data_IF_731806973108
#
_entry.id   IF_731806973108
#
_cell.length_a   1.000
_cell.length_b   1.000
_cell.length_c   1.000
_cell.angle_alpha   90.00
_cell.angle_beta   90.00
_cell.angle_gamma   90.00
#
_symmetry.space_group_name_H-M   'P 1'
#
loop_
_entity.id
_entity.type
_entity.pdbx_description
1 polymer ?
#
# COMPACT_ATOMS: atom_id res chain seq x y z
N UNK A 1 -10.16 23.18 -10.66
CA UNK A 1 -11.28 23.67 -10.17
C UNK A 1 -11.23 25.24 -9.69
N UNK A 2 -11.48 26.09 -9.44
CA UNK A 2 -11.68 27.31 -8.61
C UNK A 2 -12.54 27.36 -8.07
N UNK A 3 -12.59 28.65 -6.98
CA UNK A 3 -13.99 28.38 -5.88
C UNK A 3 -15.29 29.06 -6.64
N UNK A 4 -14.74 29.87 -8.16
CA UNK A 4 -15.74 30.65 -8.47
C UNK A 4 -16.55 29.25 -9.53
N UNK A 5 -16.12 28.32 -9.42
CA UNK A 5 -16.95 27.17 -10.53
C UNK A 5 -18.15 25.80 -9.38
N UNK A 6 -17.31 26.51 -7.90
CA UNK A 6 -18.67 25.55 -6.87
C UNK A 6 -19.60 26.22 -6.03
N UNK A 7 -20.85 25.95 -6.38
CA UNK A 7 -21.63 26.86 -5.68
C UNK A 7 -22.13 26.52 -4.53
N UNK A 8 -22.46 27.81 -3.66
CA UNK A 8 -22.25 27.80 -2.16
C UNK A 8 -21.24 27.04 -1.81
N UNK A 9 -19.54 27.01 -2.22
CA UNK A 9 -18.68 26.67 -1.79
C UNK A 9 -18.31 24.98 -1.65
N UNK A 10 -19.34 24.19 -2.56
CA UNK A 10 -19.52 22.49 -2.29
C UNK A 10 -19.42 22.41 -3.44
N UNK A 11 -18.44 21.03 -4.25
CA UNK A 11 -18.64 20.46 -5.30
C UNK A 11 -19.88 19.40 -5.45
N UNK A 12 -20.52 19.65 -6.63
CA UNK A 12 -21.32 18.86 -6.97
C UNK A 12 -21.03 17.37 -7.14
N UNK A 13 -21.94 16.55 -6.13
CA UNK A 13 -22.00 15.21 -6.15
C UNK A 13 -21.55 14.41 -8.04
N UNK A 14 -22.63 14.92 -8.90
CA UNK A 14 -21.86 14.40 -10.22
C UNK A 14 -20.66 14.82 -10.23
N UNK A 15 -20.01 15.89 -10.32
CA UNK A 15 -18.48 15.89 -10.54
C UNK A 15 -17.38 15.30 -9.79
N UNK A 16 -17.75 15.57 -8.67
CA UNK A 16 -16.92 14.89 -7.66
C UNK A 16 -17.16 13.06 -8.12
N UNK A 17 -17.85 12.67 -8.02
CA UNK A 17 -18.30 10.75 -8.34
C UNK A 17 -17.39 11.32 -10.26
N UNK A 18 -17.84 11.86 -10.35
CA UNK A 18 -17.26 11.17 -12.13
C UNK A 18 -15.63 11.92 -12.14
N UNK A 19 -15.24 12.66 -11.74
CA UNK A 19 -13.80 12.53 -11.17
C UNK A 19 -13.11 12.42 -10.83
N UNK A 20 -13.60 11.33 -9.14
CA UNK A 20 -12.72 10.78 -8.49
C UNK A 20 -12.88 9.39 -9.28
N UNK A 21 -14.27 8.52 -9.35
CA UNK A 21 -14.23 7.33 -9.96
C UNK A 21 -13.43 6.97 -10.70
N UNK A 22 -13.31 7.66 -11.97
CA UNK A 22 -12.89 7.65 -13.25
C UNK A 22 -11.61 7.85 -13.27
N UNK A 23 -10.78 8.78 -12.43
CA UNK A 23 -9.52 8.83 -12.28
C UNK A 23 -8.66 7.79 -11.01
N UNK A 24 -9.44 6.99 -10.08
CA UNK A 24 -9.44 6.22 -9.08
C UNK A 24 -9.06 5.09 -9.94
N UNK A 25 -10.09 4.51 -10.72
CA UNK A 25 -10.28 3.33 -11.71
C UNK A 25 -8.51 3.45 -12.68
N UNK A 26 -8.66 4.51 -12.86
CA UNK A 26 -7.47 4.33 -13.95
C UNK A 26 -6.51 4.26 -13.19
N UNK A 27 -5.80 4.82 -12.05
CA UNK A 27 -5.31 4.65 -11.28
C UNK A 27 -5.14 3.12 -10.04
N UNK A 28 -6.22 2.55 -10.24
CA UNK A 28 -6.19 1.02 -9.82
C UNK A 28 -5.82 0.20 -11.24
N UNK A 29 -6.61 0.32 -12.67
CA UNK A 29 -5.99 -0.61 -13.49
C UNK A 29 -4.58 -0.55 -13.97
N UNK A 30 -4.02 0.93 -14.20
CA UNK A 30 -2.49 1.20 -14.45
C UNK A 30 -1.27 0.19 -13.17
N UNK A 31 -1.65 0.35 -11.93
CA UNK A 31 -0.89 0.06 -10.35
C UNK A 31 -1.06 -1.25 -10.51
N UNK A 32 -1.98 -1.67 -10.40
CA UNK A 32 -2.36 -3.24 -10.11
C UNK A 32 -2.07 -3.90 -10.96
N UNK A 33 -2.03 -3.59 -12.43
CA UNK A 33 -1.60 -4.42 -13.57
C UNK A 33 -0.05 -4.45 -13.83
N UNK A 34 0.86 -3.42 -12.89
CA UNK A 34 1.96 -2.87 -12.95
C UNK A 34 2.52 -3.89 -11.80
N UNK A 35 1.98 -3.67 -10.68
CA UNK A 35 2.24 -4.49 -9.65
C UNK A 35 1.96 -6.31 -9.71
N UNK A 36 1.06 -6.58 -10.31
CA UNK A 36 0.96 -8.46 -11.36
C UNK A 36 1.99 -8.78 -12.26
N UNK A 37 2.63 -7.76 -12.98
CA UNK A 37 3.36 -8.09 -13.81
C UNK A 37 4.70 -8.13 -13.08
N UNK A 38 5.08 -7.39 -12.16
CA UNK A 38 6.36 -7.87 -11.55
C UNK A 38 5.88 -8.64 -10.85
N UNK A 39 4.83 -9.10 -9.71
CA UNK A 39 4.56 -10.36 -8.75
C UNK A 39 4.99 -11.33 -10.03
N UNK A 40 4.45 -11.14 -10.99
CA UNK A 40 4.38 -12.56 -11.78
C UNK A 40 5.89 -12.78 -12.06
N UNK A 41 6.69 -11.71 -12.36
CA UNK A 41 8.01 -11.93 -12.29
C UNK A 41 8.82 -12.26 -11.34
N UNK A 42 8.21 -11.90 -10.07
CA UNK A 42 9.21 -12.17 -8.69
C UNK A 42 9.01 -13.95 -8.65
N UNK A 43 7.53 -14.29 -8.80
CA UNK A 43 7.33 -15.72 -8.77
C UNK A 43 8.23 -17.00 -9.21
N UNK A 44 8.32 -15.73 -11.08
CA UNK A 44 9.01 -16.75 -11.96
C UNK A 44 10.61 -17.07 -11.44
N UNK A 45 11.04 -16.02 -10.68
CA UNK A 45 12.44 -16.17 -10.59
C UNK A 45 12.51 -16.82 -9.38
N UNK A 46 11.23 -17.14 -8.57
CA UNK A 46 11.42 -17.58 -7.48
C UNK A 46 11.54 -19.21 -7.54
N UNK A 47 11.09 -19.41 -9.00
CA UNK A 47 10.92 -21.33 -9.47
C UNK A 47 8.99 -21.03 -8.12
N UNK A 48 8.39 -20.48 -8.76
CA UNK A 48 6.69 -20.67 -8.07
C UNK A 48 6.33 -20.99 -9.41
N UNK A 49 5.13 -21.86 -9.52
CA UNK A 49 4.44 -22.02 -10.69
C UNK A 49 3.14 -21.59 -10.25
N UNK A 50 2.68 -20.36 -9.26
CA UNK A 50 1.85 -19.88 -9.53
C UNK A 50 1.24 -18.73 -9.78
N UNK A 51 0.09 -18.24 -10.30
CA UNK A 51 -0.35 -17.33 -11.36
C UNK A 51 -0.35 -16.41 -10.08
N UNK A 52 0.16 -14.99 -10.41
CA UNK A 52 0.00 -13.83 -9.64
C UNK A 52 -1.90 -13.27 -9.63
N UNK A 53 -1.95 -13.15 -8.87
CA UNK A 53 -3.32 -12.25 -8.37
C UNK A 53 -3.81 -10.92 -8.48
N UNK A 54 -5.13 -10.75 -9.02
CA UNK A 54 -5.20 -9.03 -9.23
C UNK A 54 -5.81 -9.08 -7.57
N UNK A 55 -5.79 -7.50 -7.19
CA UNK A 55 -6.31 -7.04 -5.92
C UNK A 55 -7.90 -6.68 -6.27
N UNK A 56 -9.03 -6.96 -5.45
CA UNK A 56 -10.47 -6.04 -6.01
C UNK A 56 -10.21 -4.40 -5.37
N UNK A 57 -10.69 -3.46 -6.12
CA UNK A 57 -10.82 -2.15 -5.94
C UNK A 57 -11.32 -1.78 -4.82
N UNK A 58 -10.86 -0.67 -4.02
CA UNK A 58 -11.68 -0.53 -3.03
C UNK A 58 -12.53 0.76 -3.15
N UNK A 59 -13.77 0.46 -3.68
CA UNK A 59 -14.91 1.45 -3.85
C UNK A 59 -15.37 1.95 -3.04
N UNK A 60 -15.50 1.12 -1.96
CA UNK A 60 -16.10 1.95 -0.62
C UNK A 60 -15.54 2.77 -0.06
N UNK A 61 -14.20 3.13 -0.21
CA UNK A 61 -13.26 4.04 -0.27
C UNK A 61 -13.08 5.23 -1.42
N UNK A 62 -13.65 5.15 -2.65
CA UNK A 62 -13.69 5.84 -3.25
C UNK A 62 -15.31 6.71 -3.07
N UNK A 63 -15.96 6.03 -3.02
CA UNK A 63 -17.42 6.39 -2.27
C UNK A 63 -17.31 7.50 -0.99
N UNK A 64 -16.19 6.93 -0.28
CA UNK A 64 -16.53 7.81 0.98
C UNK A 64 -15.69 9.09 0.76
N UNK A 65 -14.99 9.44 -0.22
CA UNK A 65 -13.83 10.72 -0.32
C UNK A 65 -15.21 11.15 -1.61
N UNK A 66 -15.86 10.74 -2.15
CA UNK A 66 -17.44 11.34 -3.43
C UNK A 66 -17.94 12.26 -2.14
N UNK A 67 -18.22 11.21 -1.77
CA UNK A 67 -19.63 11.90 -0.04
C UNK A 67 -18.90 13.30 0.38
N UNK A 68 -17.63 13.19 0.89
CA UNK A 68 -17.29 14.21 1.49
C UNK A 68 -17.00 15.05 0.65
N UNK A 69 -16.22 15.40 -0.77
CA UNK A 69 -15.87 16.25 -1.44
C UNK A 69 -17.39 16.81 -2.04
N UNK A 70 -18.29 16.13 -1.91
CA UNK A 70 -19.96 17.17 -2.16
C UNK A 70 -20.80 17.51 -0.63
N UNK A 71 -20.36 17.12 0.10
CA UNK A 71 -20.93 17.50 1.66
C UNK A 71 -20.19 18.58 2.13
N UNK A 72 -19.33 18.36 2.27
CA UNK A 72 -18.16 19.21 3.01
C UNK A 72 -17.90 20.81 2.15
N UNK A 73 -17.90 21.89 2.89
CA UNK A 73 -16.90 23.15 1.81
C UNK A 73 -15.64 22.63 1.30
N UNK A 74 -15.18 22.85 0.08
CA UNK A 74 -14.68 22.47 -0.82
C UNK A 74 -13.14 23.19 0.04
N UNK A 75 -12.88 24.42 0.54
CA UNK A 75 -11.44 24.59 0.72
C UNK A 75 -11.27 24.06 1.91
N UNK A 76 -12.33 23.52 3.35
CA UNK A 76 -11.98 22.98 4.10
C UNK A 76 -11.55 21.42 3.58
N UNK A 77 -11.87 20.73 2.68
CA UNK A 77 -11.82 19.10 2.39
C UNK A 77 -11.09 18.62 1.22
N UNK A 78 -10.61 20.10 0.59
CA UNK A 78 -9.79 19.94 -0.80
C UNK A 78 -8.60 18.93 -0.30
N UNK A 79 -7.81 19.07 0.50
CA UNK A 79 -6.75 18.15 0.92
C UNK A 79 -6.96 16.29 0.67
N UNK A 80 -8.69 16.17 0.37
CA UNK A 80 -8.43 15.14 0.17
C UNK A 80 -8.18 14.25 -1.44
N UNK A 81 -7.99 15.63 -2.09
CA UNK A 81 -7.36 15.45 -3.30
C UNK A 81 -6.13 15.13 -3.55
N UNK A 82 -5.22 15.09 -2.34
CA UNK A 82 -3.58 15.05 -2.43
C UNK A 82 -3.19 13.46 -1.72
N UNK A 83 -3.07 13.84 -0.35
CA UNK A 83 -2.38 12.36 -0.05
C UNK A 83 -3.20 11.36 0.41
N UNK A 84 -4.64 11.78 0.74
CA UNK A 84 -6.00 10.25 0.42
C UNK A 84 -5.61 9.58 -0.93
N UNK A 85 -5.59 10.29 -1.73
CA UNK A 85 -5.26 9.65 -3.43
C UNK A 85 -3.79 9.49 -3.37
N UNK A 86 -3.41 9.64 -2.74
CA UNK A 86 -1.60 8.86 -3.05
C UNK A 86 -1.52 7.67 -2.01
N UNK A 87 -1.92 7.57 -0.98
CA UNK A 87 -2.41 6.42 -0.06
C UNK A 87 -3.40 5.62 -0.72
N UNK A 88 -4.58 5.72 -1.26
CA UNK A 88 -5.05 4.86 -1.97
C UNK A 88 -4.28 3.70 -3.14
N UNK A 89 -3.69 4.96 -3.98
CA UNK A 89 -2.40 4.15 -5.32
C UNK A 89 -1.71 3.25 -4.46
N UNK A 90 -1.00 3.53 -2.93
CA UNK A 90 0.15 2.70 -2.45
C UNK A 90 -0.75 1.87 -1.99
N UNK A 91 -2.05 1.82 -1.30
CA UNK A 91 -3.01 0.46 -0.83
C UNK A 91 -3.21 -0.21 -2.24
N UNK A 92 -3.26 0.03 -3.16
CA UNK A 92 -3.47 -0.82 -4.12
C UNK A 92 -2.18 -1.67 -4.66
N UNK A 93 -1.12 -1.64 -4.01
CA UNK A 93 0.36 -2.19 -4.13
C UNK A 93 -0.01 -3.35 -2.59
N UNK A 94 -0.20 -2.63 -1.63
CA UNK A 94 -0.57 -3.61 -0.65
C UNK A 94 -1.84 -4.82 -1.04
N UNK A 95 -2.21 -4.19 -1.54
CA UNK A 95 -3.75 -5.30 -1.68
C UNK A 95 -3.08 -6.33 -2.43
N UNK A 96 -2.50 -6.16 -3.71
CA UNK A 96 -2.23 -6.77 -4.90
C UNK A 96 -0.99 -7.89 -3.85
N UNK A 97 -0.25 -7.96 -2.64
CA UNK A 97 0.65 -8.61 -1.84
C UNK A 97 -0.06 -8.88 -0.88
N UNK A 98 -1.50 -8.90 -0.75
CA UNK A 98 -2.31 -9.25 0.85
C UNK A 98 -3.07 -10.45 -0.84
N UNK A 99 -3.43 -9.96 -1.52
CA UNK A 99 -4.43 -11.12 -2.70
C UNK A 99 -3.25 -12.64 -2.81
N UNK A 100 -2.09 -12.20 -3.30
CA UNK A 100 -1.01 -13.16 -3.75
C UNK A 100 -0.41 -13.92 -2.26
N UNK A 101 -0.16 -13.09 -1.48
CA UNK A 101 0.15 -14.20 0.16
C UNK A 101 -1.24 -14.64 0.36
N UNK A 102 -2.24 -14.45 0.39
CA UNK A 102 -3.82 -15.61 0.51
C UNK A 102 -3.64 -16.85 -0.17
N UNK A 103 -3.90 -16.54 -1.53
CA UNK A 103 -3.47 -17.30 -2.49
C UNK A 103 -2.73 -18.16 -2.26
N UNK A 104 -1.16 -18.02 -2.06
CA UNK A 104 -0.03 -18.94 -1.54
C UNK A 104 -0.28 -19.88 -0.45
N UNK A 105 -1.11 -18.85 0.66
CA UNK A 105 -0.67 -19.71 1.69
C UNK A 105 -2.14 -21.22 1.71
N UNK A 106 -3.49 -20.22 0.88
CA UNK A 106 -4.20 -21.75 0.07
C UNK A 106 -3.53 -22.63 -0.59
N UNK A 107 -2.62 -22.17 -1.07
CA UNK A 107 -1.97 -23.56 -2.36
C UNK A 107 -0.95 -23.82 -1.40
N UNK A 108 -0.68 -24.29 -0.02
CA UNK A 108 0.19 -24.72 0.89
C UNK A 108 1.56 -24.48 1.22
N UNK A 109 1.39 -23.00 0.51
CA UNK A 109 3.12 -22.35 0.86
C UNK A 109 3.16 -21.71 2.74
N UNK A 110 4.17 -21.41 2.99
CA UNK A 110 4.14 -20.64 4.10
C UNK A 110 4.57 -19.08 3.96
N UNK A 111 4.01 -18.07 3.60
CA UNK A 111 4.07 -16.75 3.10
C UNK A 111 4.35 -16.14 4.49
N UNK A 112 5.64 -15.61 4.43
CA UNK A 112 5.98 -14.16 5.20
C UNK A 112 5.78 -13.12 5.16
N UNK A 113 5.28 -11.94 5.78
CA UNK A 113 5.19 -10.93 5.56
C UNK A 113 6.03 -9.78 6.39
N UNK A 114 6.73 -8.80 6.13
CA UNK A 114 7.24 -8.03 6.76
C UNK A 114 6.90 -6.34 6.42
N UNK A 115 6.48 -5.84 7.64
CA UNK A 115 6.18 -3.96 7.73
C UNK A 115 7.23 -3.40 8.03
N UNK A 116 7.64 -2.40 7.00
CA UNK A 116 8.83 -1.73 7.28
C UNK A 116 8.47 -0.15 7.61
N UNK A 117 8.88 0.33 8.47
CA UNK A 117 8.83 1.57 8.60
C UNK A 117 9.75 2.36 7.53
N UNK A 118 9.64 3.77 7.12
CA UNK A 118 9.92 4.66 6.59
C UNK A 118 10.29 5.87 7.16
N UNK A 119 11.33 6.60 7.16
CA UNK A 119 11.65 7.78 7.70
C UNK A 119 10.64 8.18 9.53
N UNK A 120 10.74 9.29 9.20
CA UNK A 120 9.92 9.66 10.63
C UNK A 120 8.54 9.08 10.76
N UNK A 121 8.22 8.04 11.30
CA UNK A 121 7.10 7.34 11.28
C UNK A 121 6.14 7.54 12.51
N UNK A 122 5.04 7.30 12.64
CA UNK A 122 4.30 7.84 13.58
C UNK A 122 4.40 6.61 14.67
N UNK A 123 3.62 6.30 16.26
CA UNK A 123 3.85 5.56 17.05
C UNK A 123 3.45 4.16 16.56
N UNK A 124 2.17 4.35 15.99
CA UNK A 124 1.49 3.35 15.90
C UNK A 124 2.23 2.68 14.73
N UNK A 125 2.76 3.15 13.70
CA UNK A 125 3.53 2.40 12.85
C UNK A 125 4.71 1.53 12.98
N UNK A 126 5.39 2.14 14.32
CA UNK A 126 6.48 1.43 14.86
C UNK A 126 5.79 0.29 15.64
N UNK A 127 4.77 0.19 16.01
CA UNK A 127 4.53 -1.16 16.83
C UNK A 127 3.77 -1.96 15.79
N UNK A 128 3.45 -2.06 15.00
CA UNK A 128 3.35 -3.02 13.86
C UNK A 128 4.56 -3.31 13.23
N UNK A 129 5.62 -2.61 13.32
CA UNK A 129 6.84 -3.05 12.64
C UNK A 129 7.38 -4.58 13.14
N UNK A 130 7.65 -5.32 11.90
CA UNK A 130 8.45 -6.67 12.45
C UNK A 130 7.85 -7.22 10.93
N UNK A 131 8.35 -8.76 10.81
CA UNK A 131 8.13 -9.75 10.16
C UNK A 131 7.39 -10.63 11.04
N UNK A 132 6.08 -11.32 10.20
CA UNK A 132 5.57 -12.45 10.64
C UNK A 132 5.00 -13.42 10.12
N UNK A 133 4.56 -14.47 10.31
CA UNK A 133 4.23 -15.75 9.86
C UNK A 133 2.91 -15.25 9.41
N UNK A 134 2.32 -15.12 7.78
CA UNK A 134 1.09 -14.64 7.35
C UNK A 134 0.08 -15.30 7.60
N UNK A 135 -0.19 -16.40 8.80
CA UNK A 135 -1.52 -16.82 9.58
C UNK A 135 -1.10 -15.73 11.13
N UNK A 136 -0.57 -15.04 11.43
CA UNK A 136 0.16 -14.53 12.82
C UNK A 136 -0.02 -12.97 12.31
N UNK A 137 0.01 -12.75 11.40
CA UNK A 137 -0.14 -11.31 10.91
C UNK A 137 -0.92 -10.51 11.36
N UNK A 138 -0.53 -9.09 12.38
CA UNK A 138 -1.80 -8.25 12.50
C UNK A 138 -2.88 -7.98 11.54
N UNK A 139 -4.17 -7.83 11.18
CA UNK A 139 -4.96 -8.06 10.43
C UNK A 139 -4.69 -6.19 10.00
N UNK A 140 -4.71 -5.50 10.59
CA UNK A 140 -4.06 -4.02 10.24
C UNK A 140 -2.75 -3.64 9.54
N UNK A 141 -1.67 -4.78 9.62
CA UNK A 141 -0.53 -4.74 9.03
C UNK A 141 -0.57 -4.01 7.77
N UNK A 142 -1.40 -3.92 7.00
CA UNK A 142 -1.81 -2.90 5.06
C UNK A 142 -2.82 -1.76 5.56
N UNK A 143 -3.11 -1.42 6.74
CA UNK A 143 -3.42 -0.47 7.36
C UNK A 143 -2.37 0.99 6.67
N UNK A 144 -2.63 1.98 6.24
CA UNK A 144 -2.06 3.37 6.25
C UNK A 144 -2.89 4.13 6.66
N UNK A 145 -2.49 5.45 7.58
CA UNK A 145 -2.40 6.75 7.65
C UNK A 145 -2.23 7.40 6.95
N UNK A 146 -2.48 9.05 7.06
CA UNK A 146 -2.47 10.28 6.95
C UNK A 146 -0.28 10.52 6.44
N UNK A 147 0.28 10.70 5.57
CA UNK A 147 1.51 10.45 5.25
C UNK A 147 2.16 9.33 5.41
N UNK A 148 1.57 8.07 5.55
CA UNK A 148 2.17 6.78 5.79
C UNK A 148 3.15 6.87 4.55
N UNK A 149 3.96 6.11 4.57
CA UNK A 149 5.20 5.90 3.62
C UNK A 149 5.87 4.43 4.04
N UNK A 150 5.16 3.86 5.15
CA UNK A 150 5.76 2.57 5.36
C UNK A 150 6.05 1.53 3.94
N UNK A 151 6.32 0.56 4.04
CA UNK A 151 6.27 -0.91 2.89
C UNK A 151 5.87 -1.78 3.87
N UNK A 152 5.15 -2.77 2.44
CA UNK A 152 4.47 -4.17 2.92
C UNK A 152 5.79 -5.13 2.30
N UNK A 153 6.46 -5.83 2.60
CA UNK A 153 7.40 -6.69 1.75
C UNK A 153 6.68 -7.94 2.17
N UNK A 154 6.96 -9.04 1.13
CA UNK A 154 6.66 -10.59 1.63
C UNK A 154 7.49 -11.76 1.18
N UNK A 155 8.16 -12.78 2.05
CA UNK A 155 8.63 -13.96 1.62
C UNK A 155 7.73 -15.04 1.15
N UNK A 156 8.12 -15.31 -0.10
CA UNK A 156 6.71 -16.88 -0.31
C UNK A 156 7.62 -17.73 0.43
N UNK A 157 7.74 -17.90 0.98
CA UNK A 157 8.51 -19.16 2.25
C UNK A 157 9.81 -19.78 1.31
N UNK A 158 10.45 -19.26 0.69
CA UNK A 158 12.36 -19.70 -0.38
C UNK A 158 13.20 -19.18 0.09
N UNK A 159 13.16 -17.60 1.79
CA UNK A 159 14.05 -17.68 2.09
C UNK A 159 14.04 -15.92 1.51
N UNK A 160 14.00 -15.67 0.33
CA UNK A 160 14.10 -14.60 -0.52
C UNK A 160 12.85 -13.35 0.02
N UNK A 161 13.29 -12.20 0.06
CA UNK A 161 12.41 -11.43 0.56
C UNK A 161 12.11 -10.63 -0.69
N UNK A 162 10.64 -10.39 -0.90
CA UNK A 162 10.24 -9.67 -2.40
C UNK A 162 9.51 -8.59 -2.20
N UNK A 163 10.72 -7.06 -2.75
CA UNK A 163 9.81 -5.67 -2.51
C UNK A 163 9.14 -5.44 -3.88
N UNK A 164 7.74 -5.19 -3.88
CA UNK A 164 7.24 -4.98 -5.35
C UNK A 164 6.84 -3.67 -5.63
N UNK A 165 7.40 -2.87 -4.41
CA UNK A 165 7.79 -1.17 -4.85
C UNK A 165 9.46 -0.86 -5.52
N UNK A 166 10.38 -1.70 -5.12
CA UNK A 166 11.56 -1.73 -6.43
C UNK A 166 11.74 -2.83 -7.08
N UNK A 167 10.96 -3.66 -7.24
CA UNK A 167 11.18 -4.70 -8.63
C UNK A 167 12.30 -5.80 -8.07
N UNK A 168 13.40 -5.37 -7.19
CA UNK A 168 14.47 -5.62 -6.12
C UNK A 168 14.34 -6.93 -5.36
N UNK A 169 14.92 -8.21 -5.42
CA UNK A 169 14.94 -9.02 -4.61
C UNK A 169 15.97 -8.39 -3.52
N UNK A 170 15.65 -8.85 -2.21
CA UNK A 170 16.53 -8.15 -1.18
C UNK A 170 17.32 -9.16 -0.59
N UNK A 171 18.83 -8.70 -0.96
CA UNK A 171 19.80 -9.73 -0.25
C UNK A 171 19.88 -9.22 1.16
N UNK A 172 19.38 -10.70 2.04
CA UNK A 172 19.08 -10.58 3.21
C UNK A 172 20.93 -10.13 4.18
N UNK A 173 21.56 -10.96 3.39
CA UNK A 173 23.08 -9.67 4.38
C UNK A 173 23.11 -8.11 4.26
N UNK A 174 22.93 -7.90 2.97
CA UNK A 174 22.69 -6.32 2.77
C UNK A 174 21.54 -6.05 3.83
N UNK A 175 20.47 -6.43 3.79
CA UNK A 175 19.62 -5.85 4.67
C UNK A 175 19.74 -6.18 6.61
N UNK A 176 20.52 -7.19 6.98
CA UNK A 176 21.54 -7.34 7.76
C UNK A 176 22.07 -5.80 8.66
N UNK A 177 22.77 -5.60 7.45
CA UNK A 177 24.04 -4.58 7.35
C UNK A 177 23.26 -3.34 7.69
N UNK A 178 22.62 -2.69 6.61
CA UNK A 178 21.79 -1.91 6.68
C UNK A 178 20.91 -1.61 8.22
N UNK A 179 20.13 -2.91 8.82
CA UNK A 179 19.32 -2.91 10.06
C UNK A 179 20.46 -2.55 11.20
N UNK A 180 21.76 -2.97 10.88
CA UNK A 180 22.81 -3.35 12.15
C UNK A 180 23.31 -1.36 11.99
N UNK A 181 23.48 -1.00 10.86
CA UNK A 181 23.95 0.65 10.95
C UNK A 181 22.71 1.67 11.43
N UNK A 182 21.39 1.00 11.45
CA UNK A 182 20.04 2.10 11.66
C UNK A 182 20.26 1.78 13.44
N UNK A 183 20.84 0.76 14.17
CA UNK A 183 20.66 0.96 15.46
C UNK A 183 22.19 1.27 15.92
N UNK A 184 23.74 1.29 15.23
CA UNK A 184 24.32 2.66 15.73
C UNK A 184 23.42 3.76 15.76
N UNK A 185 23.27 4.29 14.75
CA UNK A 185 22.74 6.08 14.80
C UNK A 185 21.54 6.18 16.27
N UNK A 186 20.63 5.40 16.71
CA UNK A 186 19.92 5.20 17.87
C UNK A 186 20.42 5.27 19.00
N UNK A 187 21.40 4.68 18.95
CA UNK A 187 22.44 4.42 20.41
C UNK A 187 23.44 6.09 20.91
N UNK A 188 23.25 7.34 20.20
CA UNK A 188 24.16 8.19 19.98
C UNK A 188 23.13 9.58 20.61
N UNK A 189 22.01 9.51 20.58
CA UNK A 189 20.54 9.90 20.90
C UNK A 189 19.73 9.57 22.17
N UNK A 190 20.65 9.30 22.91
CA UNK A 190 20.10 8.51 24.14
C UNK A 190 20.34 9.21 25.40
#
# INVERSE_FOLDING_TARGET
ITVETLPNGQMYFNIADRVLNNTMKKNFELISGHAVDVQTELNRTAGLKLKSQLPKINQNRIDGMVERLSTEEFEKIKWILDEPIKNFSQSIVDDTVRANMTFQSKAGLKPKIKRVVVGNCCKWCREIEGTYEYADAPHNIYQRHRYCRCRVEYNPGNGKTQDTHTKEWKDPEREAKIEARKKIGLKENS
#
